data_IF_021619052103
#
_entry.id   IF_021619052103
#
_cell.length_a   1.000
_cell.length_b   1.000
_cell.length_c   1.000
_cell.angle_alpha   90.00
_cell.angle_beta   90.00
_cell.angle_gamma   90.00
#
_symmetry.space_group_name_H-M   'P 1'
#
loop_
_entity.id
_entity.type
_entity.pdbx_description
1 polymer ?
#
# COMPACT_ATOMS: atom_id res chain seq x y z
N UNK A 1 -0.64 7.40 -23.25
CA UNK A 1 -0.46 6.94 -21.40
C UNK A 1 -0.68 8.10 -20.65
N UNK A 2 -1.37 7.35 -19.75
CA UNK A 2 -2.26 8.53 -18.68
C UNK A 2 -1.01 8.56 -17.63
N UNK A 3 -0.69 9.91 -17.01
CA UNK A 3 0.23 10.51 -15.97
C UNK A 3 -0.22 9.28 -14.16
N UNK A 4 -1.58 9.33 -14.40
CA UNK A 4 -2.01 8.36 -13.62
C UNK A 4 -1.55 6.96 -13.45
N UNK A 5 -1.13 6.54 -14.73
CA UNK A 5 -0.67 4.58 -14.60
C UNK A 5 0.45 5.07 -14.52
N UNK A 6 1.35 5.87 -14.55
CA UNK A 6 3.46 5.84 -14.46
C UNK A 6 3.06 5.71 -12.97
N UNK A 7 4.11 4.56 -12.35
CA UNK A 7 5.14 4.82 -11.26
C UNK A 7 5.73 6.02 -10.84
N UNK A 8 5.60 6.56 -9.95
CA UNK A 8 5.86 7.99 -9.74
C UNK A 8 6.46 7.81 -8.39
N UNK A 9 7.49 8.28 -7.98
CA UNK A 9 8.49 8.30 -6.93
C UNK A 9 8.11 9.11 -5.71
N UNK A 10 7.98 8.21 -4.68
CA UNK A 10 7.75 8.75 -3.04
C UNK A 10 8.69 8.56 -1.90
N UNK A 11 8.68 8.99 -0.86
CA UNK A 11 9.68 8.10 0.30
C UNK A 11 8.94 7.43 1.03
N UNK A 12 9.28 6.29 1.57
CA UNK A 12 8.20 5.05 2.82
C UNK A 12 8.87 6.02 3.86
N UNK A 13 8.69 6.27 5.04
CA UNK A 13 9.22 6.03 6.28
C UNK A 13 8.77 4.98 6.76
N UNK A 14 9.63 4.42 7.67
CA UNK A 14 9.70 3.02 8.55
C UNK A 14 9.90 3.54 10.01
N UNK A 15 9.38 3.74 10.71
CA UNK A 15 9.73 3.75 12.30
C UNK A 15 9.46 2.37 12.77
N UNK A 16 9.91 1.79 13.63
CA UNK A 16 9.88 0.50 14.41
C UNK A 16 11.01 0.42 15.92
N UNK A 17 10.26 -0.27 16.80
CA UNK A 17 10.55 -1.01 17.73
C UNK A 17 11.18 -1.86 17.53
N UNK A 18 12.54 -2.53 17.84
CA UNK A 18 13.19 -3.37 17.90
C UNK A 18 13.60 -4.16 19.31
N UNK A 19 14.22 -5.71 19.62
CA UNK A 19 14.37 -6.12 20.66
C UNK A 19 15.63 -7.24 20.28
N UNK A 20 16.49 -6.78 21.51
CA UNK A 20 17.55 -8.13 20.70
C UNK A 20 17.45 -9.13 21.07
N UNK A 21 17.47 -10.19 20.09
CA UNK A 21 17.48 -11.58 20.38
C UNK A 21 19.16 -12.17 20.06
N UNK A 22 18.76 -13.46 20.01
CA UNK A 22 20.40 -14.22 20.45
C UNK A 22 21.42 -13.62 18.81
N UNK A 23 20.96 -13.32 17.77
CA UNK A 23 21.16 -12.98 16.52
C UNK A 23 21.24 -11.37 16.36
N UNK A 24 20.57 -10.87 16.96
CA UNK A 24 20.69 -9.33 16.24
C UNK A 24 19.59 -8.70 16.88
N UNK A 25 18.91 -7.66 16.48
CA UNK A 25 17.81 -6.98 16.67
C UNK A 25 16.58 -7.79 16.28
N UNK A 26 15.28 -8.35 16.82
CA UNK A 26 14.34 -8.76 16.25
C UNK A 26 13.04 -7.69 16.02
N UNK A 27 12.08 -7.52 14.80
CA UNK A 27 11.24 -6.82 15.32
C UNK A 27 10.39 -6.98 16.19
N UNK A 28 10.10 -5.75 17.21
CA UNK A 28 8.80 -6.10 18.27
C UNK A 28 7.73 -5.46 17.40
N UNK A 29 7.39 -4.12 16.88
CA UNK A 29 6.52 -3.33 16.10
C UNK A 29 7.05 -2.42 15.56
N UNK A 30 6.07 -2.12 14.26
CA UNK A 30 6.35 -0.96 13.34
C UNK A 30 5.06 0.78 13.98
N UNK A 31 6.14 1.88 14.38
CA UNK A 31 5.21 2.81 15.18
C UNK A 31 4.40 3.40 13.83
N UNK A 32 4.69 3.72 12.77
CA UNK A 32 3.49 4.30 12.08
C UNK A 32 3.22 3.53 10.46
N UNK A 33 2.36 3.26 9.75
CA UNK A 33 1.38 2.95 9.33
C UNK A 33 2.32 3.11 7.81
N UNK A 34 2.05 2.14 7.42
CA UNK A 34 2.51 2.46 5.63
C UNK A 34 1.98 4.23 5.15
N UNK A 35 3.20 4.68 4.61
CA UNK A 35 3.01 5.81 4.37
C UNK A 35 3.70 6.34 3.39
N UNK A 36 3.02 7.23 2.29
CA UNK A 36 4.12 7.69 1.41
C UNK A 36 4.06 9.14 1.17
N UNK A 37 5.28 9.33 1.12
CA UNK A 37 5.28 11.13 1.26
C UNK A 37 6.09 11.54 -0.49
N UNK A 38 5.64 12.52 -0.25
CA UNK A 38 5.54 13.05 -2.61
C UNK A 38 7.84 13.72 -1.81
N UNK A 39 7.94 13.79 -0.81
CA UNK A 39 9.31 14.53 -0.66
C UNK A 39 9.96 13.67 0.33
N UNK A 40 11.40 13.83 0.53
CA UNK A 40 11.88 13.42 1.95
C UNK A 40 11.64 14.32 2.79
N UNK A 41 11.33 15.28 2.43
CA UNK A 41 11.52 16.50 3.67
C UNK A 41 10.02 16.19 4.61
N UNK A 42 9.41 15.78 3.64
CA UNK A 42 8.14 15.54 4.64
C UNK A 42 7.59 14.21 5.09
N UNK A 43 8.34 13.12 4.52
CA UNK A 43 9.09 12.10 5.48
C UNK A 43 9.51 12.36 6.63
N UNK A 44 11.18 13.49 6.65
CA UNK A 44 11.35 13.46 7.69
C UNK A 44 10.78 14.26 8.65
N UNK A 45 9.85 15.64 8.45
CA UNK A 45 8.98 16.22 9.36
C UNK A 45 8.26 15.57 9.63
N UNK A 46 7.00 14.34 9.15
CA UNK A 46 6.21 12.99 10.04
C UNK A 46 7.02 12.52 10.76
N UNK A 47 8.35 11.91 10.58
CA UNK A 47 9.13 11.24 11.69
C UNK A 47 9.44 12.54 12.83
N UNK A 48 9.64 13.59 12.79
CA UNK A 48 9.88 14.53 13.81
C UNK A 48 8.75 14.93 14.97
N UNK A 49 7.64 14.51 13.75
CA UNK A 49 5.79 14.37 14.32
C UNK A 49 5.63 13.40 15.49
N UNK A 50 6.62 12.10 15.26
CA UNK A 50 6.03 10.96 15.55
C UNK A 50 6.95 10.81 16.92
N UNK A 51 8.04 11.67 16.90
CA UNK A 51 9.29 11.93 17.87
C UNK A 51 8.96 13.41 19.09
N UNK A 52 7.78 13.72 18.83
CA UNK A 52 7.71 15.00 19.56
C UNK A 52 6.38 14.33 20.56
N UNK A 53 5.91 13.52 20.35
CA UNK A 53 4.81 12.26 21.31
C UNK A 53 5.72 12.02 22.18
N UNK A 54 5.06 12.22 23.20
CA UNK A 54 5.37 11.81 24.97
C UNK A 54 5.60 9.93 24.49
N UNK A 55 5.11 9.21 23.51
CA UNK A 55 5.07 7.76 23.70
C UNK A 55 5.50 7.39 22.34
N UNK A 56 6.25 6.90 21.48
CA UNK A 56 6.46 6.20 20.65
C UNK A 56 5.56 4.62 20.53
N UNK A 57 4.23 4.98 20.80
CA UNK A 57 3.31 3.57 21.06
C UNK A 57 3.18 3.70 19.55
N UNK A 58 2.63 2.34 19.27
CA UNK A 58 2.23 1.96 17.46
C UNK A 58 1.27 2.55 17.13
N UNK A 59 1.02 2.34 15.99
CA UNK A 59 -0.47 3.82 15.55
C UNK A 59 -1.37 2.43 15.56
N UNK A 60 -2.26 3.52 15.67
CA UNK A 60 -3.62 2.57 16.13
C UNK A 60 -4.53 1.74 15.03
N UNK A 61 -4.17 2.40 13.88
CA UNK A 61 -4.63 1.77 12.42
C UNK A 61 -3.84 0.57 12.10
N UNK A 62 -2.54 0.33 12.89
CA UNK A 62 -1.81 -1.02 12.19
C UNK A 62 -1.35 -2.10 14.02
N UNK A 63 -1.90 -1.49 15.03
CA UNK A 63 -1.91 -2.40 16.39
C UNK A 63 -2.28 -1.44 17.44
N UNK A 64 -1.79 -1.95 18.53
CA UNK A 64 -1.68 -0.95 19.92
C UNK A 64 -1.01 -1.32 20.91
N UNK A 65 0.34 -1.78 20.48
CA UNK A 65 1.57 -2.03 21.31
C UNK A 65 2.04 -0.69 21.92
N UNK A 66 2.74 -0.67 23.37
CA UNK A 66 3.05 0.61 24.05
C UNK A 66 4.92 0.19 23.65
N UNK A 67 5.18 1.77 23.36
CA UNK A 67 7.19 1.97 23.32
C UNK A 67 7.67 0.87 25.13
N UNK A 68 8.52 0.30 24.77
CA UNK A 68 9.04 -0.14 25.73
C UNK A 68 9.62 0.89 26.54
N UNK A 69 10.17 1.86 26.02
CA UNK A 69 11.41 2.92 26.50
C UNK A 69 10.71 3.79 26.36
N UNK A 70 10.69 5.01 26.93
CA UNK A 70 10.49 6.76 26.95
C UNK A 70 11.73 7.48 26.37
N UNK A 71 11.59 7.95 25.16
CA UNK A 71 12.62 8.68 24.59
C UNK A 71 13.33 9.98 25.67
N UNK A 72 14.79 10.45 25.78
CA UNK A 72 15.37 11.45 26.36
C UNK A 72 14.91 12.15 25.22
N UNK A 73 15.18 13.57 25.35
CA UNK A 73 15.65 15.19 24.32
C UNK A 73 16.95 14.57 23.39
N UNK A 74 17.81 14.46 24.09
CA UNK A 74 19.03 13.76 23.77
C UNK A 74 18.58 12.57 22.79
N UNK A 75 18.01 11.10 23.10
CA UNK A 75 17.75 10.53 22.11
C UNK A 75 16.93 11.25 20.81
N UNK A 76 16.14 11.57 21.13
CA UNK A 76 15.06 12.30 20.10
C UNK A 76 16.35 12.64 18.79
N UNK A 77 16.89 13.96 19.48
CA UNK A 77 17.74 14.49 18.80
C UNK A 77 18.82 14.01 17.90
N UNK A 78 19.60 12.94 18.21
CA UNK A 78 20.64 12.43 17.78
C UNK A 78 19.99 10.85 16.95
N UNK A 79 18.73 10.60 17.56
CA UNK A 79 17.99 9.96 16.52
C UNK A 79 17.70 10.06 15.33
N UNK A 80 17.22 11.47 15.40
CA UNK A 80 17.02 12.42 13.94
C UNK A 80 17.86 13.12 13.18
N UNK A 81 18.89 13.15 13.80
CA UNK A 81 20.22 13.23 12.89
C UNK A 81 21.01 11.91 12.59
N UNK A 82 20.65 11.16 12.90
CA UNK A 82 21.34 9.99 11.95
C UNK A 82 19.79 9.71 10.43
N UNK A 83 19.00 9.66 11.27
CA UNK A 83 17.45 9.47 10.34
C UNK A 83 17.59 10.63 9.01
N UNK A 84 18.39 11.91 9.04
CA UNK A 84 18.61 12.57 8.30
C UNK A 84 19.41 12.49 7.49
N UNK A 85 20.04 11.21 7.66
CA UNK A 85 20.98 10.31 6.73
C UNK A 85 20.56 9.50 5.73
N UNK A 86 19.36 8.89 5.55
CA UNK A 86 18.58 7.60 5.20
C UNK A 86 18.30 6.61 5.98
N UNK A 87 18.69 6.50 7.29
CA UNK A 87 18.68 5.52 8.34
C UNK A 87 19.00 5.30 9.49
N UNK A 88 18.61 5.70 10.46
CA UNK A 88 18.80 5.81 11.68
C UNK A 88 18.64 4.12 12.38
N UNK A 89 19.38 3.60 13.41
CA UNK A 89 19.39 2.66 14.55
C UNK A 89 20.27 2.97 15.66
N UNK A 90 19.24 3.49 16.99
CA UNK A 90 19.32 3.92 18.23
C UNK A 90 19.45 2.44 19.03
N UNK A 91 20.58 2.32 19.55
CA UNK A 91 20.56 0.92 20.74
C UNK A 91 19.64 1.67 22.19
N UNK A 92 18.74 1.04 22.43
CA UNK A 92 18.74 1.69 23.91
C UNK A 92 18.40 0.38 25.14
N UNK A 93 19.66 0.05 25.49
CA UNK A 93 19.23 -1.00 26.68
C UNK A 93 19.14 -2.56 25.78
N UNK A 94 18.11 -3.44 25.65
CA UNK A 94 17.80 -4.43 25.02
C UNK A 94 17.24 -4.44 24.23
N UNK A 95 16.30 -2.99 23.79
CA UNK A 95 15.77 -2.55 22.86
C UNK A 95 16.42 -1.45 21.88
N UNK A 96 16.33 -1.53 20.68
CA UNK A 96 16.26 -0.01 19.92
C UNK A 96 15.29 0.15 18.58
N UNK A 97 15.74 1.75 18.68
CA UNK A 97 14.35 2.28 17.52
C UNK A 97 15.15 2.10 16.16
N UNK A 98 14.17 1.72 15.34
CA UNK A 98 15.07 2.14 14.25
C UNK A 98 13.73 2.69 13.37
N UNK A 99 14.67 3.52 12.33
CA UNK A 99 14.05 5.21 11.22
C UNK A 99 15.07 4.47 10.20
N UNK A 100 14.05 4.67 9.30
CA UNK A 100 14.33 4.92 7.34
C UNK A 100 13.50 5.49 6.93
N UNK A 101 14.36 5.96 6.01
CA UNK A 101 13.17 6.67 4.91
C UNK A 101 14.16 6.44 3.31
N UNK A 102 13.19 5.73 2.63
CA UNK A 102 13.94 5.03 1.74
C UNK A 102 13.14 5.47 0.61
N UNK A 103 13.46 6.06 -0.81
CA UNK A 103 12.74 6.25 -2.19
C UNK A 103 12.28 4.36 -2.51
N UNK A 104 11.46 5.30 -2.85
CA UNK A 104 10.42 4.07 -3.34
C UNK A 104 9.86 4.62 -4.55
N UNK A 105 9.56 3.52 -5.81
CA UNK A 105 8.61 3.54 -7.23
C UNK A 105 7.63 2.70 -7.00
N UNK A 106 6.13 3.90 -6.73
CA UNK A 106 4.90 3.44 -6.65
C UNK A 106 3.95 3.70 -7.57
N UNK A 107 3.13 2.79 -8.51
CA UNK A 107 1.57 3.44 -9.12
C UNK A 107 0.51 3.78 -7.49
N UNK A 108 -0.16 4.60 -8.11
CA UNK A 108 -1.11 4.67 -6.88
C UNK A 108 -2.16 4.21 -7.27
N UNK A 109 -2.86 3.68 -6.29
CA UNK A 109 -4.58 3.02 -6.30
C UNK A 109 -5.16 4.49 -6.72
N UNK A 110 -5.67 4.08 -8.29
CA UNK A 110 -6.52 4.77 -9.44
C UNK A 110 -8.03 4.76 -8.53
N UNK A 111 -8.51 5.29 -9.00
CA UNK A 111 -10.57 5.38 -8.68
C UNK A 111 -11.15 6.41 -10.29
N UNK A 112 -11.78 5.69 -10.71
CA UNK A 112 -12.44 6.28 -11.82
C UNK A 112 -13.71 5.76 -12.38
N UNK A 113 -14.90 6.38 -12.80
CA UNK A 113 -15.85 5.34 -13.49
C UNK A 113 -15.67 4.29 -14.48
N UNK A 114 -16.52 3.45 -14.81
CA UNK A 114 -16.33 2.88 -15.98
C UNK A 114 -15.75 2.91 -17.49
N UNK A 115 -17.04 4.61 -16.96
CA UNK A 115 -16.93 5.23 -18.93
C UNK A 115 -15.85 5.96 -18.47
N UNK A 116 -14.55 6.13 -17.68
CA UNK A 116 -14.03 7.27 -18.05
C UNK A 116 -12.70 6.48 -18.40
N UNK A 117 -12.48 6.88 -19.85
CA UNK A 117 -10.97 6.55 -20.75
C UNK A 117 -9.88 6.27 -19.66
N UNK A 118 -9.79 6.79 -18.65
CA UNK A 118 -8.13 6.76 -17.30
C UNK A 118 -8.74 5.49 -16.22
N UNK A 119 -9.81 4.83 -16.34
CA UNK A 119 -9.89 3.60 -15.07
C UNK A 119 -9.07 2.53 -15.22
N UNK A 120 -8.87 1.68 -14.73
CA UNK A 120 -7.88 0.72 -13.94
C UNK A 120 -7.69 -0.17 -14.98
N UNK A 121 -8.94 -0.47 -15.73
CA UNK A 121 -9.63 -1.75 -16.56
C UNK A 121 -9.39 -0.95 -18.01
N UNK A 122 -9.05 0.10 -18.26
CA UNK A 122 -8.75 0.50 -19.58
C UNK A 122 -7.11 0.41 -19.88
N UNK A 123 -6.28 0.02 -18.47
CA UNK A 123 -4.68 -0.25 -18.40
C UNK A 123 -4.67 -1.33 -18.46
N UNK A 124 -5.73 -2.04 -18.43
CA UNK A 124 -5.28 -3.62 -19.02
C UNK A 124 -6.09 -3.98 -19.85
N UNK A 125 -6.45 -3.40 -20.86
CA UNK A 125 -7.04 -3.89 -22.08
C UNK A 125 -5.72 -4.46 -22.76
N UNK A 126 -6.36 -5.70 -23.61
CA UNK A 126 -5.76 -6.51 -24.81
C UNK A 126 -4.70 -7.64 -23.66
N UNK A 127 -4.33 -7.11 -22.80
CA UNK A 127 -3.30 -8.13 -21.70
C UNK A 127 -4.12 -9.54 -21.15
N UNK A 128 -3.33 -10.66 -21.00
CA UNK A 128 -3.91 -11.53 -20.04
C UNK A 128 -4.42 -11.37 -18.73
N UNK A 129 -5.46 -11.57 -17.96
CA UNK A 129 -6.19 -11.46 -16.93
C UNK A 129 -6.57 -12.86 -16.51
N UNK A 130 -6.86 -12.71 -14.78
CA UNK A 130 -7.37 -13.98 -14.24
C UNK A 130 -8.39 -12.36 -13.56
N UNK A 131 -9.96 -13.08 -13.79
CA UNK A 131 -10.81 -12.49 -13.22
C UNK A 131 -11.54 -13.62 -12.21
N UNK A 132 -11.19 -12.77 -10.61
CA UNK A 132 -12.06 -13.33 -9.46
C UNK A 132 -13.13 -12.56 -9.17
N UNK A 133 -13.90 -13.47 -8.53
CA UNK A 133 -14.86 -12.78 -7.48
C UNK A 133 -15.54 -13.27 -6.04
N UNK A 134 -15.76 -12.58 -5.27
CA UNK A 134 -15.99 -12.58 -3.79
C UNK A 134 -16.98 -11.78 -3.56
N UNK A 135 -17.87 -12.83 -2.81
CA UNK A 135 -19.17 -12.39 -2.23
C UNK A 135 -18.51 -11.15 -0.64
N UNK A 136 -19.79 -10.10 -0.91
CA UNK A 136 -19.16 -9.10 -0.01
C UNK A 136 -20.28 -9.31 1.80
N UNK A 137 -21.34 -10.84 1.16
CA UNK A 137 -21.91 -10.56 2.40
C UNK A 137 -20.86 -11.88 3.19
N UNK A 138 -20.23 -12.72 3.20
CA UNK A 138 -19.02 -13.48 3.73
C UNK A 138 -18.04 -13.12 3.91
N UNK A 139 -17.58 -12.85 5.24
CA UNK A 139 -15.96 -12.12 5.07
C UNK A 139 -15.23 -13.45 5.51
N UNK A 140 -15.19 -14.75 5.40
CA UNK A 140 -14.73 -16.14 5.24
C UNK A 140 -14.53 -16.14 3.81
N UNK A 141 -15.07 -15.88 2.58
CA UNK A 141 -15.72 -16.54 1.38
C UNK A 141 -14.48 -16.44 0.67
N UNK A 142 -13.74 -17.46 0.25
CA UNK A 142 -12.34 -17.29 -0.50
C UNK A 142 -12.92 -16.58 -2.25
N UNK A 143 -12.01 -16.09 -2.98
CA UNK A 143 -12.19 -15.70 -4.05
C UNK A 143 -12.02 -16.42 -5.28
N UNK A 144 -13.26 -16.56 -5.57
CA UNK A 144 -13.62 -17.62 -6.91
C UNK A 144 -12.72 -17.44 -8.40
N UNK A 145 -12.11 -17.65 -8.69
CA UNK A 145 -11.79 -17.95 -9.89
C UNK A 145 -12.76 -18.07 -11.49
N UNK A 146 -13.28 -16.99 -11.94
CA UNK A 146 -14.19 -16.74 -12.70
C UNK A 146 -13.73 -17.20 -14.48
N UNK A 147 -12.79 -16.41 -14.81
CA UNK A 147 -12.01 -16.35 -16.40
C UNK A 147 -10.71 -15.97 -16.06
N UNK A 148 -10.11 -16.70 -16.92
CA UNK A 148 -8.51 -16.45 -16.96
C UNK A 148 -8.39 -16.49 -18.76
N UNK A 149 -7.97 -15.04 -19.09
CA UNK A 149 -7.85 -14.85 -20.89
C UNK A 149 -7.27 -13.10 -21.21
N UNK A 150 -7.34 -12.66 -22.17
CA UNK A 150 -7.37 -11.00 -22.80
C UNK A 150 -8.50 -10.46 -22.35
N UNK A 151 -8.31 -9.69 -21.82
CA UNK A 151 -9.31 -8.98 -21.28
C UNK A 151 -9.53 -7.95 -22.34
N UNK A 152 -11.00 -7.48 -23.01
CA UNK A 152 -11.59 -7.07 -24.15
C UNK A 152 -12.49 -5.81 -22.96
N UNK A 153 -12.36 -4.46 -23.19
CA UNK A 153 -13.15 -3.48 -22.82
C UNK A 153 -14.22 -2.96 -23.24
N UNK A 154 -15.16 -2.66 -23.28
CA UNK A 154 -16.18 -2.41 -24.38
C UNK A 154 -16.77 -1.31 -23.95
N UNK A 155 -17.81 -0.58 -24.13
CA UNK A 155 -19.24 0.64 -23.33
C UNK A 155 -20.08 -0.28 -22.71
N UNK A 156 -19.74 -1.52 -22.57
CA UNK A 156 -21.45 -2.62 -21.97
C UNK A 156 -20.69 -2.87 -20.92
N UNK A 157 -19.51 -3.35 -20.91
CA UNK A 157 -18.83 -4.15 -19.44
C UNK A 157 -17.34 -4.72 -20.05
N UNK A 158 -17.24 -5.92 -19.74
CA UNK A 158 -16.00 -6.63 -20.21
C UNK A 158 -16.02 -8.40 -20.51
N UNK A 159 -15.08 -8.48 -21.24
CA UNK A 159 -14.82 -9.89 -21.37
C UNK A 159 -13.52 -10.19 -21.12
N UNK A 160 -13.61 -11.41 -20.50
CA UNK A 160 -11.95 -12.55 -19.97
C UNK A 160 -12.33 -13.46 -20.89
N UNK A 161 -11.34 -13.87 -22.13
CA UNK A 161 -11.67 -15.28 -23.16
C UNK A 161 -13.06 -15.10 -23.27
N UNK A 162 -14.40 -16.38 -22.98
CA UNK A 162 -14.96 -16.75 -23.28
C UNK A 162 -16.11 -15.85 -22.41
N UNK A 163 -15.95 -15.56 -21.05
CA UNK A 163 -16.68 -14.90 -20.14
C UNK A 163 -16.93 -13.87 -20.59
N UNK A 164 -17.92 -13.34 -20.21
CA UNK A 164 -18.91 -11.73 -20.88
C UNK A 164 -19.31 -11.07 -19.00
N UNK A 165 -19.27 -9.71 -18.99
CA UNK A 165 -19.54 -9.36 -17.30
C UNK A 165 -20.12 -8.01 -17.90
N UNK A 166 -21.57 -7.46 -17.68
CA UNK A 166 -22.34 -6.13 -18.13
C UNK A 166 -21.21 -5.52 -16.53
N UNK A 167 -21.02 -4.33 -17.05
CA UNK A 167 -20.63 -3.17 -15.63
C UNK A 167 -21.54 -1.99 -16.73
N UNK A 168 -22.08 -1.04 -15.45
CA UNK A 168 -22.98 -0.09 -15.51
C UNK A 168 -21.51 0.98 -15.32
N UNK A 169 -22.05 2.10 -16.51
CA UNK A 169 -20.90 3.46 -16.88
C UNK A 169 -20.36 3.88 -15.56
N UNK A 170 -21.15 4.28 -14.57
CA UNK A 170 -20.66 4.55 -13.26
C UNK A 170 -20.26 3.98 -12.21
N UNK A 171 -20.17 2.72 -12.51
CA UNK A 171 -19.60 1.53 -11.94
C UNK A 171 -17.89 2.43 -11.30
N UNK A 172 -17.83 2.50 -9.69
CA UNK A 172 -16.40 2.99 -9.88
C UNK A 172 -15.39 1.47 -9.76
N UNK A 173 -14.43 2.12 -10.61
CA UNK A 173 -13.68 1.18 -10.77
C UNK A 173 -12.23 1.76 -9.97
N UNK A 174 -11.71 0.45 -9.13
CA UNK A 174 -10.34 0.64 -8.36
C UNK A 174 -9.16 0.01 -8.48
N UNK A 175 -7.81 0.40 -8.74
CA UNK A 175 -6.88 -0.34 -9.04
C UNK A 175 -5.84 0.37 -9.08
N UNK A 176 -4.78 -0.53 -9.66
CA UNK A 176 -3.04 0.29 -9.62
C UNK A 176 -3.63 -0.36 -11.22
N UNK A 177 -2.93 0.71 -11.62
CA UNK A 177 -3.26 0.53 -13.55
C UNK A 177 -1.49 -0.67 -13.99
N UNK A 178 -2.16 -0.88 -15.32
CA UNK A 178 -1.15 -2.04 -15.56
C UNK A 178 -0.97 -3.15 -14.66
N UNK A 179 -1.44 -3.26 -13.28
CA UNK A 179 -1.32 -4.77 -12.55
C UNK A 179 -2.69 -4.86 -12.25
N UNK A 180 -3.17 -4.60 -11.82
CA UNK A 180 -5.12 -4.85 -11.36
C UNK A 180 -6.06 -3.49 -11.24
N UNK A 181 -7.26 -4.20 -11.50
CA UNK A 181 -8.37 -3.41 -11.19
C UNK A 181 -9.53 -4.30 -10.20
N UNK A 182 -10.22 -3.59 -9.68
CA UNK A 182 -11.33 -4.42 -9.17
C UNK A 182 -12.29 -3.12 -8.89
N UNK A 183 -13.93 -3.47 -8.65
CA UNK A 183 -14.98 -3.14 -8.87
C UNK A 183 -15.76 -3.95 -7.76
N UNK A 184 -17.13 -3.78 -7.34
CA UNK A 184 -18.17 -4.14 -7.16
C UNK A 184 -19.49 -3.87 -7.97
N UNK A 185 -20.38 -5.04 -7.89
CA UNK A 185 -21.57 -5.04 -8.75
C UNK A 185 -22.17 -5.70 -7.52
N UNK A 186 -23.58 -4.95 -7.41
CA UNK A 186 -24.29 -5.58 -6.56
C UNK A 186 -23.73 -6.11 -5.37
N UNK A 187 -23.83 -7.36 -4.76
CA UNK A 187 -23.35 -8.18 -3.41
C UNK A 187 -22.11 -8.38 -3.76
N UNK A 188 -21.42 -8.27 -5.33
CA UNK A 188 -20.19 -8.94 -5.28
C UNK A 188 -18.54 -8.02 -5.53
N UNK A 189 -17.91 -8.38 -4.89
CA UNK A 189 -16.32 -7.57 -5.70
C UNK A 189 -15.56 -8.62 -6.81
N UNK A 190 -15.76 -7.92 -7.76
CA UNK A 190 -14.62 -8.49 -9.01
C UNK A 190 -13.49 -8.43 -8.53
N UNK A 191 -12.26 -8.68 -8.86
CA UNK A 191 -11.15 -8.72 -9.07
C UNK A 191 -10.38 -9.06 -10.40
N UNK A 192 -9.42 -8.03 -11.06
CA UNK A 192 -8.79 -8.50 -12.53
C UNK A 192 -7.48 -8.32 -11.94
N UNK A 193 -6.46 -9.54 -12.38
CA UNK A 193 -4.72 -9.25 -12.10
C UNK A 193 -4.09 -9.94 -13.33
N UNK A 194 -3.58 -8.97 -13.94
CA UNK A 194 -2.58 -9.05 -14.77
C UNK A 194 -1.23 -9.93 -14.55
N UNK A 195 -1.69 -11.05 -15.91
CA UNK A 195 -0.44 -12.43 -15.52
C UNK A 195 1.09 -11.67 -16.86
N UNK A 196 0.70 -10.51 -17.17
CA UNK A 196 2.37 -9.44 -17.16
C UNK A 196 3.44 -9.22 -15.91
N UNK A 197 4.29 -9.72 -16.09
CA UNK A 197 4.98 -8.79 -15.51
C UNK A 197 4.70 -7.35 -15.19
N UNK A 198 5.08 -6.36 -13.81
CA UNK A 198 4.91 -5.18 -14.02
C UNK A 198 6.13 -4.21 -14.52
#
# INVERSE_FOLDING_TARGET
>A
MYPEWRKRRFFELHLAWLVQGPKGYDLLFKINPYSLYATREEALEAARALLEKERLDQDERVGRNKAPILLSEEDKSRFLLLLERGKALLPLDRYALLGEVAEVEERLLFRAPFADPKNALKSLEGKRVRLHATPLNDPEAESALLAEGPLAVDGEGIAVGSFRLPVPPETPIEGLALEEAFFVLGETRYYLYSLEAA
#
